data_IF_872009261043
#
_entry.id   IF_872009261043
#
_cell.length_a   1.000
_cell.length_b   1.000
_cell.length_c   1.000
_cell.angle_alpha   90.00
_cell.angle_beta   90.00
_cell.angle_gamma   90.00
#
_symmetry.space_group_name_H-M   'P 1'
#
loop_
_entity.id
_entity.type
_entity.pdbx_description
1 polymer ?
#
# COMPACT_ATOMS: atom_id res chain seq x y z
N UNK A 1 11.44 -7.22 15.59
CA UNK A 1 10.46 -6.53 14.62
C UNK A 1 9.32 -7.27 15.38
N UNK A 2 7.78 -6.83 14.86
CA UNK A 2 6.72 -7.16 15.18
C UNK A 2 6.27 -7.91 14.43
N UNK A 3 6.36 -9.43 13.85
CA UNK A 3 5.65 -10.45 13.07
C UNK A 3 4.33 -9.97 13.01
N UNK A 4 3.52 -9.69 11.33
CA UNK A 4 2.54 -9.55 11.30
C UNK A 4 1.64 -10.45 11.17
N UNK A 5 0.97 -11.18 12.26
CA UNK A 5 0.62 -12.63 12.33
C UNK A 5 -0.62 -12.74 11.22
N UNK A 6 0.04 -13.43 10.28
CA UNK A 6 -0.78 -13.70 9.04
C UNK A 6 -2.07 -14.18 9.18
N UNK A 7 -2.78 -14.57 10.24
CA UNK A 7 -3.58 -15.49 10.25
C UNK A 7 -4.75 -14.39 10.88
N UNK A 8 -3.95 -13.17 11.56
CA UNK A 8 -4.63 -12.23 12.47
C UNK A 8 -5.28 -11.94 10.66
N UNK A 9 -4.32 -11.19 9.90
CA UNK A 9 -4.60 -10.15 8.51
C UNK A 9 -5.62 -11.12 7.75
N UNK A 10 -5.04 -12.44 7.81
CA UNK A 10 -6.05 -12.71 7.00
C UNK A 10 -7.74 -13.32 7.58
N UNK A 11 -7.60 -12.99 8.52
CA UNK A 11 -9.45 -13.18 9.75
C UNK A 11 -9.78 -11.58 9.39
N UNK A 12 -9.20 -10.56 9.04
CA UNK A 12 -9.14 -9.09 8.85
C UNK A 12 -9.58 -9.32 7.66
N UNK A 13 -8.81 -9.62 6.70
CA UNK A 13 -9.80 -9.91 5.07
C UNK A 13 -10.99 -10.29 4.75
N UNK A 14 -11.04 -11.22 5.32
CA UNK A 14 -12.44 -12.30 5.79
C UNK A 14 -13.58 -11.50 5.94
N UNK A 15 -13.09 -10.92 6.98
CA UNK A 15 -13.91 -10.01 7.84
C UNK A 15 -14.48 -9.08 7.05
N UNK A 16 -13.31 -8.14 6.26
CA UNK A 16 -13.61 -6.96 5.26
C UNK A 16 -14.85 -7.30 4.46
N UNK A 17 -14.15 -8.44 3.46
CA UNK A 17 -15.01 -9.01 2.60
C UNK A 17 -16.32 -9.19 2.39
N UNK A 18 -16.90 -10.11 3.89
CA UNK A 18 -18.23 -9.67 4.40
C UNK A 18 -19.11 -8.82 4.40
N UNK A 19 -18.62 -7.91 5.39
CA UNK A 19 -18.73 -6.41 5.40
C UNK A 19 -19.21 -5.97 4.14
N UNK A 20 -17.52 -5.62 2.76
CA UNK A 20 -18.69 -5.00 1.53
C UNK A 20 -19.49 -5.60 0.85
N UNK A 21 -19.58 -7.28 1.04
CA UNK A 21 -20.59 -8.05 0.47
C UNK A 21 -22.16 -7.76 0.90
N UNK A 22 -21.85 -7.02 1.97
CA UNK A 22 -23.03 -6.70 2.62
C UNK A 22 -23.41 -5.23 2.65
N UNK A 23 -22.32 -4.71 2.18
CA UNK A 23 -22.86 -2.96 1.96
C UNK A 23 -22.84 -2.56 3.06
N UNK A 24 -22.12 -3.17 4.35
CA UNK A 24 -22.13 -2.45 5.71
C UNK A 24 -21.17 -1.31 6.22
N UNK A 25 -19.96 -1.44 4.95
CA UNK A 25 -19.14 -0.40 5.02
C UNK A 25 -19.44 0.44 4.04
N UNK A 26 -19.38 2.13 4.79
CA UNK A 26 -19.45 2.89 3.77
C UNK A 26 -18.14 3.82 2.62
N UNK A 27 -18.84 4.46 2.07
CA UNK A 27 -17.72 5.12 0.88
C UNK A 27 -16.47 5.82 1.86
N UNK A 28 -16.75 6.50 2.63
CA UNK A 28 -15.66 7.20 3.19
C UNK A 28 -14.91 6.22 4.04
N UNK A 29 -15.05 5.43 5.09
CA UNK A 29 -14.61 4.43 5.67
C UNK A 29 -13.98 3.57 4.75
N UNK A 30 -14.23 3.06 3.66
CA UNK A 30 -13.50 2.36 2.71
C UNK A 30 -12.70 3.31 2.16
N UNK A 31 -12.39 4.25 1.53
CA UNK A 31 -11.58 5.10 1.38
C UNK A 31 -10.49 5.48 2.17
N UNK A 32 -10.60 5.57 3.23
CA UNK A 32 -10.07 5.56 4.39
C UNK A 32 -9.18 4.59 5.17
N UNK A 33 -9.99 3.79 4.84
CA UNK A 33 -8.87 1.93 5.02
C UNK A 33 -7.80 2.32 4.11
N UNK A 34 -8.22 2.17 2.81
CA UNK A 34 -7.50 1.81 1.10
C UNK A 34 -6.22 3.08 1.73
N UNK A 35 -6.62 3.84 1.68
CA UNK A 35 -5.28 5.31 2.12
C UNK A 35 -4.38 4.69 2.67
N UNK A 36 -5.08 4.18 3.84
CA UNK A 36 -4.13 4.00 5.27
C UNK A 36 -3.27 2.81 5.13
N UNK A 37 -3.80 2.00 4.37
CA UNK A 37 -3.08 0.27 3.76
C UNK A 37 -2.05 1.09 2.85
N UNK A 38 -2.43 2.26 1.61
CA UNK A 38 -1.46 2.12 0.60
C UNK A 38 -0.76 3.25 1.25
N UNK A 39 -0.34 3.72 2.02
CA UNK A 39 0.89 4.86 2.78
C UNK A 39 1.55 3.93 3.47
N UNK A 40 1.10 2.92 3.94
CA UNK A 40 1.76 1.84 5.18
C UNK A 40 2.60 0.70 4.09
N UNK A 41 1.79 0.50 3.09
CA UNK A 41 2.57 -0.67 1.72
C UNK A 41 3.76 0.75 1.37
N UNK A 42 3.23 1.56 0.73
CA UNK A 42 4.34 2.60 0.46
C UNK A 42 5.52 2.39 0.63
N UNK A 43 5.11 3.35 2.69
CA UNK A 43 6.22 3.53 3.33
C UNK A 43 7.67 2.26 3.37
N UNK A 44 6.96 0.99 3.27
CA UNK A 44 8.01 -0.14 3.48
C UNK A 44 8.45 -0.60 2.27
N UNK A 45 7.66 0.14 0.82
CA UNK A 45 8.18 -0.39 -0.59
C UNK A 45 9.60 0.67 -0.78
N UNK A 46 9.11 1.87 -0.27
CA UNK A 46 9.62 2.67 -0.24
C UNK A 46 11.02 2.47 0.49
N UNK A 47 11.28 2.22 1.71
CA UNK A 47 12.29 1.67 2.18
C UNK A 47 12.90 0.76 1.32
N UNK A 48 12.61 -0.32 1.40
CA UNK A 48 13.49 -1.37 0.40
C UNK A 48 13.69 -0.59 -0.90
N UNK A 49 13.08 0.30 -1.39
CA UNK A 49 13.65 1.02 -2.85
C UNK A 49 14.65 1.57 -2.50
N UNK A 50 14.99 2.30 -1.49
CA UNK A 50 15.63 2.79 -1.02
C UNK A 50 17.21 2.25 -0.56
N UNK A 51 17.23 1.24 -0.20
CA UNK A 51 18.19 0.12 -0.08
C UNK A 51 18.39 -1.10 -0.81
N UNK A 52 17.88 -0.48 -2.32
CA UNK A 52 18.40 -1.30 -3.28
C UNK A 52 17.72 -2.26 -3.24
N UNK A 53 16.70 -3.09 -2.07
CA UNK A 53 15.95 -4.17 -2.40
C UNK A 53 15.30 -4.73 -3.32
N UNK A 54 14.48 -3.46 -3.98
CA UNK A 54 13.40 -3.77 -4.57
C UNK A 54 13.38 -2.47 -5.78
N UNK A 55 12.74 -2.80 -6.93
CA UNK A 55 13.16 -2.40 -8.34
C UNK A 55 11.88 -1.26 -8.30
N UNK A 56 11.49 -0.18 -9.05
CA UNK A 56 10.78 1.18 -8.43
C UNK A 56 9.64 0.45 -9.42
N UNK A 57 9.58 -0.67 -10.54
CA UNK A 57 8.73 -1.24 -11.30
C UNK A 57 8.35 -2.04 -10.13
N UNK A 58 8.67 -2.81 -9.58
CA UNK A 58 8.20 -3.68 -8.20
C UNK A 58 7.68 -2.65 -7.39
N UNK A 59 7.82 -2.20 -7.10
CA UNK A 59 7.26 -1.24 -6.56
C UNK A 59 5.62 -0.55 -6.57
N UNK A 60 5.24 -0.57 -7.79
CA UNK A 60 4.35 0.48 -8.65
C UNK A 60 3.72 -1.00 -8.74
N UNK A 61 4.02 -2.20 -9.15
CA UNK A 61 3.20 -3.43 -9.01
C UNK A 61 2.95 -3.56 -8.06
N UNK A 62 3.59 -3.60 -6.60
CA UNK A 62 3.22 -4.09 -5.81
C UNK A 62 1.74 -3.49 -4.88
N UNK A 63 2.17 -2.20 -5.39
CA UNK A 63 0.71 -0.96 -5.12
C UNK A 63 -0.49 -0.84 -6.09
N UNK A 64 -0.14 -1.50 -7.01
CA UNK A 64 -1.14 -1.68 -8.13
C UNK A 64 -1.82 -0.41 -8.71
N UNK A 65 -0.71 0.56 -9.27
CA UNK A 65 -0.46 1.77 -9.51
C UNK A 65 0.69 1.45 -10.87
N UNK A 66 0.40 2.28 -11.82
CA UNK A 66 1.13 2.53 -13.00
C UNK A 66 2.46 3.13 -12.22
N UNK A 67 4.06 2.87 -13.36
CA UNK A 67 4.85 3.26 -12.38
C UNK A 67 4.91 5.13 -12.61
N UNK A 68 4.18 5.44 -13.75
CA UNK A 68 4.23 6.84 -14.07
C UNK A 68 3.47 7.73 -13.02
N UNK A 69 2.22 7.00 -12.42
CA UNK A 69 1.27 7.50 -11.31
C UNK A 69 2.27 7.29 -10.48
N UNK A 70 3.06 6.51 -10.07
CA UNK A 70 4.22 6.22 -8.59
C UNK A 70 5.08 7.34 -8.79
N UNK A 71 5.42 7.95 -10.03
CA UNK A 71 6.34 8.33 -10.12
C UNK A 71 5.46 9.87 -9.77
N UNK A 72 4.71 10.15 -10.23
CA UNK A 72 3.92 11.16 -9.96
C UNK A 72 3.67 11.77 -8.53
N UNK A 73 3.31 10.69 -8.21
CA UNK A 73 2.94 10.61 -6.06
C UNK A 73 3.91 10.79 -5.52
N UNK A 74 5.45 10.35 -5.89
CA UNK A 74 6.22 10.72 -4.74
C UNK A 74 7.61 12.23 -5.37
N UNK A 75 7.07 12.52 -6.83
CA UNK A 75 7.24 14.02 -7.05
C UNK A 75 6.35 14.89 -6.40
N UNK A 76 5.25 15.00 -6.35
CA UNK A 76 4.61 15.74 -5.33
C UNK A 76 5.01 15.31 -3.70
N UNK A 77 5.52 15.03 -3.18
CA UNK A 77 5.58 14.70 -1.85
C UNK A 77 6.89 14.85 -1.56
N UNK A 78 7.58 15.57 -2.57
CA UNK A 78 9.21 15.51 -2.53
C UNK A 78 9.66 14.66 -2.41
N UNK A 79 9.63 13.51 -2.48
CA UNK A 79 10.50 12.06 -1.90
C UNK A 79 11.25 12.10 -3.51
N UNK A 80 12.08 10.78 -3.25
CA UNK A 80 13.21 11.10 -4.33
C UNK A 80 12.73 9.66 -4.88
N UNK A 81 12.84 9.61 -6.19
CA UNK A 81 12.26 9.20 -7.07
C UNK A 81 13.70 7.71 -7.98
N UNK A 82 14.52 8.17 -7.19
CA UNK A 82 16.21 7.24 -7.89
C UNK A 82 16.52 6.46 -6.81
N UNK A 83 17.34 5.39 -6.24
CA UNK A 83 17.76 4.74 -5.15
C UNK A 83 19.57 5.30 -5.08
N UNK A 84 19.93 5.91 -5.78
CA UNK A 84 21.49 6.53 -6.56
C UNK A 84 21.37 7.42 -4.97
#
# INVERSE_FOLDING_TARGET
MPHVNTEIFHDTMIFLDEQLKAGKLDAAVRLELLARGFEEKLAELYEQFQRSECSFGYMAEQLGVTTWDLYDLLERRGLRTTNL
#
